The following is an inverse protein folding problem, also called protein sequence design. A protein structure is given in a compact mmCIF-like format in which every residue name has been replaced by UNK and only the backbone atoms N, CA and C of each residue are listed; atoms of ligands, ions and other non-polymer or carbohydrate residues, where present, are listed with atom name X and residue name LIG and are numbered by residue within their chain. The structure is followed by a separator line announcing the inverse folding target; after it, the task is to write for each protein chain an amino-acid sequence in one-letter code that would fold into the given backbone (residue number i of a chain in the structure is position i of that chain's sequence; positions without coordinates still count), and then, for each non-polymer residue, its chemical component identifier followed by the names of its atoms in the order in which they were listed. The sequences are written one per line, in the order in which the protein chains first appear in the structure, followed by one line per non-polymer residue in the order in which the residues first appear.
data_IF_903494311092
#
_entry.id   IF_903494311092
#
_cell.length_a   1.000
_cell.length_b   1.000
_cell.length_c   1.000
_cell.angle_alpha   90.00
_cell.angle_beta   90.00
_cell.angle_gamma   90.00
#
_symmetry.space_group_name_H-M   'P 1'
#
loop_
_entity.id
_entity.type
_entity.pdbx_description
1 polymer ?
#
# COMPACT_ATOMS: atom_id res chain seq x y z
N UNK A 1 12.75 -1.02 6.87
CA UNK A 1 11.91 0.46 7.16
C UNK A 1 11.23 0.04 8.66
N UNK A 2 11.38 0.88 8.97
CA UNK A 2 10.87 0.40 10.55
C UNK A 2 9.06 0.74 10.11
N UNK A 3 8.61 -1.01 10.36
CA UNK A 3 6.80 -1.21 10.28
C UNK A 3 5.99 0.05 11.35
N UNK A 4 4.99 1.01 10.49
CA UNK A 4 3.73 1.22 11.38
C UNK A 4 4.02 -0.06 12.40
N UNK A 5 3.59 0.57 13.49
CA UNK A 5 3.46 -0.41 14.84
C UNK A 5 1.11 -0.65 14.70
N UNK A 6 0.89 0.85 14.56
CA UNK A 6 -0.70 0.52 14.69
C UNK A 6 -1.11 -0.01 13.16
N UNK A 7 -0.68 -0.32 12.45
CA UNK A 7 -0.44 -0.75 11.14
C UNK A 7 -0.56 -2.72 11.12
N UNK A 8 0.80 -2.27 11.43
CA UNK A 8 0.84 -3.90 12.18
C UNK A 8 -0.39 -5.02 13.70
N UNK A 9 -0.44 -3.93 13.87
CA UNK A 9 -1.40 -4.35 14.92
C UNK A 9 -3.18 -4.72 14.56
N UNK A 10 -3.10 -4.07 13.37
CA UNK A 10 -4.69 -4.70 12.53
C UNK A 10 -4.17 -5.49 12.01
N UNK A 11 -3.54 -6.52 11.62
CA UNK A 11 -2.83 -7.95 11.39
C UNK A 11 -2.48 -8.49 12.56
N UNK A 12 -1.65 -8.14 13.44
CA UNK A 12 -1.53 -9.24 14.77
C UNK A 12 -2.52 -9.56 15.33
N UNK A 13 -3.25 -8.59 15.62
CA UNK A 13 -4.41 -8.55 16.83
C UNK A 13 -5.48 -10.29 16.55
N UNK A 14 -6.30 -9.89 15.20
CA UNK A 14 -6.93 -11.13 14.43
C UNK A 14 -6.05 -12.36 14.19
N UNK A 15 -4.66 -12.44 14.03
CA UNK A 15 -4.03 -13.52 13.89
C UNK A 15 -3.37 -13.70 15.50
N UNK A 16 -3.24 -13.56 16.61
CA UNK A 16 -3.23 -13.80 17.88
C UNK A 16 -4.38 -14.33 18.83
N UNK A 17 -5.89 -14.20 18.21
CA UNK A 17 -7.31 -14.46 18.35
C UNK A 17 -6.96 -15.96 17.72
N UNK A 18 -6.92 -15.94 16.32
CA UNK A 18 -6.68 -17.43 15.40
C UNK A 18 -6.12 -18.42 16.52
N UNK A 19 -4.63 -18.21 16.79
CA UNK A 19 -3.56 -18.97 17.65
C UNK A 19 -4.73 -19.28 18.70
N UNK A 20 -4.94 -18.22 19.61
CA UNK A 20 -5.70 -18.56 20.84
C UNK A 20 -7.35 -19.81 21.04
N UNK A 21 -7.87 -19.32 19.75
CA UNK A 21 -9.36 -20.49 19.23
C UNK A 21 -8.60 -21.54 18.39
N UNK A 22 -7.62 -21.91 18.36
CA UNK A 22 -6.80 -23.03 17.65
C UNK A 22 -7.21 -23.04 16.66
N UNK A 23 -7.48 -21.91 15.33
CA UNK A 23 -7.83 -22.28 13.69
C UNK A 23 -6.06 -21.60 13.20
N UNK A 24 -5.60 -22.85 12.47
CA UNK A 24 -4.40 -22.13 11.95
C UNK A 24 -4.75 -22.75 10.85
N UNK A 25 -4.20 -22.16 9.31
CA UNK A 25 -4.32 -22.29 8.18
C UNK A 25 -3.18 -22.44 7.84
N UNK A 26 -1.86 -22.48 8.37
CA UNK A 26 -0.41 -22.65 7.83
C UNK A 26 0.14 -24.41 8.14
N UNK A 27 -0.87 -25.02 8.32
CA UNK A 27 -0.61 -26.49 9.27
C UNK A 27 -0.06 -27.47 8.22
N UNK A 28 0.25 -26.88 6.67
CA UNK A 28 0.45 -27.69 5.54
C UNK A 28 1.97 -27.30 5.67
N UNK A 29 3.06 -26.16 5.62
CA UNK A 29 4.14 -25.88 5.89
C UNK A 29 4.50 -26.75 6.73
N UNK A 30 4.18 -26.87 8.19
CA UNK A 30 5.14 -27.54 8.83
C UNK A 30 5.08 -28.80 8.98
N UNK A 31 4.02 -29.04 8.53
CA UNK A 31 4.01 -30.70 8.08
C UNK A 31 5.13 -31.22 6.82
N UNK A 32 5.12 -30.00 5.87
CA UNK A 32 6.25 -30.02 5.25
C UNK A 32 7.79 -29.94 5.12
N UNK A 33 7.97 -29.03 6.30
CA UNK A 33 9.36 -29.44 7.35
C UNK A 33 9.67 -30.22 7.82
N UNK A 34 8.57 -30.50 8.78
CA UNK A 34 8.66 -32.28 9.47
C UNK A 34 8.91 -33.30 8.25
N UNK A 35 8.49 -33.61 7.62
CA UNK A 35 8.78 -34.39 6.80
C UNK A 35 9.60 -34.45 5.84
N UNK A 36 10.19 -33.56 5.70
CA UNK A 36 11.20 -33.33 4.39
C UNK A 36 12.63 -33.50 6.09
N UNK A 37 12.87 -32.49 6.74
CA UNK A 37 13.71 -32.64 7.70
C UNK A 37 14.22 -34.02 8.67
N UNK A 38 12.89 -34.91 8.47
CA UNK A 38 12.85 -36.34 9.31
C UNK A 38 13.21 -37.50 7.97
N UNK A 39 13.42 -36.78 6.66
CA UNK A 39 13.63 -37.58 6.04
C UNK A 39 14.52 -37.71 4.52
N UNK A 40 15.64 -36.18 4.79
CA UNK A 40 16.16 -36.10 3.45
C UNK A 40 17.31 -36.11 4.40
N UNK A 41 18.15 -37.54 3.26
CA UNK A 41 19.34 -37.94 2.93
C UNK A 41 20.11 -37.71 1.69
N UNK A 42 20.83 -36.61 2.04
CA UNK A 42 21.61 -36.25 0.48
C UNK A 42 22.55 -37.25 0.30
N UNK A 43 22.89 -38.18 0.81
CA UNK A 43 23.75 -39.61 0.55
C UNK A 43 22.94 -41.43 0.71
N UNK A 44 22.00 -41.10 0.89
CA UNK A 44 20.46 -41.87 0.67
C UNK A 44 21.47 -43.04 -0.88
N UNK A 45 20.63 -44.12 -0.81
CA UNK A 45 21.41 -45.31 -1.87
C UNK A 45 20.22 -44.52 -2.66
N UNK A 46 19.15 -44.94 -3.02
CA UNK A 46 17.89 -44.90 -3.13
C UNK A 46 17.73 -42.79 -3.05
N UNK A 47 18.25 -42.45 -3.59
CA UNK A 47 18.18 -41.15 -3.52
C UNK A 47 16.70 -40.40 -4.22
N UNK A 48 16.21 -41.13 -5.42
CA UNK A 48 14.78 -40.88 -5.84
C UNK A 48 13.83 -41.53 -4.52
N UNK A 49 13.97 -42.46 -4.25
CA UNK A 49 12.88 -42.34 -3.61
C UNK A 49 13.13 -42.16 -1.91
N UNK A 50 14.11 -41.55 -1.58
CA UNK A 50 14.26 -40.51 -0.70
C UNK A 50 13.84 -39.10 -0.62
N UNK A 51 13.85 -38.68 -2.01
CA UNK A 51 13.16 -37.55 -2.47
C UNK A 51 11.85 -37.42 -2.52
N UNK A 52 11.06 -38.16 -2.88
CA UNK A 52 10.00 -38.65 -3.09
C UNK A 52 9.07 -38.96 -1.47
N UNK A 53 9.84 -39.60 -0.55
CA UNK A 53 9.20 -39.55 0.80
C UNK A 53 9.46 -37.82 1.40
N UNK A 54 11.14 -37.72 1.50
CA UNK A 54 10.90 -36.27 2.07
C UNK A 54 10.14 -34.78 1.76
N UNK A 55 9.74 -35.19 0.33
CA UNK A 55 8.90 -34.02 -0.16
C UNK A 55 7.53 -34.29 -0.34
N UNK A 56 7.16 -35.53 0.67
CA UNK A 56 5.70 -36.00 0.30
C UNK A 56 4.39 -35.19 0.61
N UNK A 57 4.71 -34.37 1.72
CA UNK A 57 3.68 -33.26 2.34
C UNK A 57 4.38 -31.87 1.66
N UNK A 58 5.85 -31.47 1.14
CA UNK A 58 5.64 -29.93 0.68
C UNK A 58 5.37 -30.17 -0.98
N UNK A 59 4.53 -30.92 -1.81
CA UNK A 59 3.67 -31.16 -2.83
C UNK A 59 2.48 -30.40 -2.79
N UNK A 60 2.37 -30.30 -1.79
CA UNK A 60 0.97 -29.17 -1.16
C UNK A 60 0.65 -28.33 -1.39
N UNK A 61 2.01 -28.06 -1.22
CA UNK A 61 2.48 -26.25 -0.94
C UNK A 61 3.02 -25.74 -2.25
N UNK A 62 4.31 -26.44 -2.67
CA UNK A 62 5.23 -26.00 -3.97
C UNK A 62 4.58 -26.08 -4.71
N UNK A 63 3.64 -27.52 -5.24
CA UNK A 63 3.27 -27.59 -6.73
C UNK A 63 1.51 -27.09 -6.62
N UNK A 64 1.58 -26.95 -7.87
CA UNK A 64 -0.22 -26.03 -7.95
C UNK A 64 -0.18 -26.81 -9.75
N UNK A 65 -1.21 -26.62 -10.38
CA UNK A 65 -1.75 -27.12 -11.31
C UNK A 65 -1.24 -26.45 -12.33
N UNK A 66 -0.64 -25.24 -12.38
CA UNK A 66 0.57 -24.55 -13.51
C UNK A 66 1.55 -24.52 -13.59
N UNK A 67 2.21 -25.11 -12.70
CA UNK A 67 3.82 -25.17 -11.65
C UNK A 67 3.78 -26.49 -10.99
N UNK A 68 4.77 -27.47 -11.57
CA UNK A 68 4.78 -28.30 -10.73
C UNK A 68 6.33 -28.87 -10.49
N UNK A 69 7.22 -27.89 -9.58
CA UNK A 69 8.72 -27.87 -9.11
C UNK A 69 9.02 -29.57 -8.68
N UNK A 70 8.27 -30.19 -7.91
CA UNK A 70 8.36 -31.24 -7.19
C UNK A 70 8.09 -32.33 -8.10
N UNK A 71 6.96 -32.39 -8.80
CA UNK A 71 6.80 -33.30 -9.60
C UNK A 71 7.38 -33.62 -11.19
N UNK A 72 8.38 -32.24 -11.13
CA UNK A 72 9.39 -32.18 -12.26
C UNK A 72 10.07 -32.62 -11.67
N UNK A 73 11.14 -32.67 -10.31
CA UNK A 73 12.09 -33.19 -10.12
C UNK A 73 12.23 -35.01 -10.01
N UNK A 74 10.29 -35.43 -9.45
CA UNK A 74 10.33 -36.97 -9.65
C UNK A 74 10.60 -37.29 -11.05
N UNK A 75 9.60 -36.82 -11.79
CA UNK A 75 9.60 -37.07 -13.70
C UNK A 75 11.41 -37.35 -13.77
N UNK A 76 11.90 -36.62 -13.36
CA UNK A 76 13.01 -36.40 -14.05
C UNK A 76 14.07 -37.20 -13.58
N UNK A 77 14.21 -37.85 -12.24
CA UNK A 77 14.49 -38.94 -11.53
C UNK A 77 14.21 -39.88 -12.10
N UNK A 78 13.29 -40.56 -12.83
CA UNK A 78 12.71 -41.85 -13.64
C UNK A 78 13.68 -42.11 -14.64
N UNK A 79 14.69 -40.95 -14.80
CA UNK A 79 15.57 -41.28 -15.96
C UNK A 79 17.26 -41.75 -14.87
N UNK A 80 17.87 -42.71 -14.80
CA UNK A 80 18.58 -43.24 -14.29
C UNK A 80 20.14 -42.28 -13.98
N UNK A 81 20.27 -41.68 -15.48
CA UNK A 81 21.35 -40.79 -15.87
C UNK A 81 21.53 -40.13 -15.45
N UNK A 82 19.91 -39.24 -14.78
CA UNK A 82 20.14 -37.91 -14.50
C UNK A 82 19.74 -37.93 -12.85
N UNK A 83 19.77 -39.01 -11.88
CA UNK A 83 19.51 -38.87 -10.25
C UNK A 83 20.79 -38.56 -9.65
N UNK A 84 22.14 -38.77 -10.13
CA UNK A 84 23.04 -38.08 -9.44
C UNK A 84 23.46 -36.42 -9.81
N UNK A 85 22.94 -36.42 -11.18
CA UNK A 85 23.18 -34.39 -11.50
C UNK A 85 21.90 -33.87 -10.56
N UNK A 86 20.73 -34.40 -9.92
CA UNK A 86 20.21 -33.89 -9.31
C UNK A 86 20.46 -33.64 -7.84
N UNK A 87 21.33 -35.05 -7.81
CA UNK A 87 21.71 -35.09 -6.33
C UNK A 87 23.06 -33.92 -6.23
N UNK A 88 23.49 -33.72 -7.09
CA UNK A 88 24.89 -32.76 -6.91
C UNK A 88 24.27 -31.32 -7.17
N UNK A 89 22.87 -30.77 -7.69
CA UNK A 89 21.96 -29.81 -8.21
C UNK A 89 22.09 -29.36 -6.66
N UNK A 90 21.72 -31.00 -5.61
CA UNK A 90 21.21 -30.29 -3.91
C UNK A 90 21.86 -30.01 -3.03
N UNK A 91 23.57 -30.86 -3.45
CA UNK A 91 24.61 -30.64 -2.85
C UNK A 91 24.88 -29.02 -3.24
N UNK A 92 25.01 -28.68 -4.28
CA UNK A 92 25.12 -27.13 -4.36
C UNK A 92 24.28 -26.41 -3.73
N UNK A 93 23.18 -26.61 -3.65
CA UNK A 93 22.22 -25.47 -3.14
C UNK A 93 22.27 -25.49 -1.69
N UNK A 94 22.36 -26.75 -1.08
CA UNK A 94 22.43 -27.00 0.46
C UNK A 94 24.34 -26.80 0.98
N UNK A 95 25.09 -26.26 0.19
CA UNK A 95 26.26 -25.80 0.37
C UNK A 95 26.26 -24.54 1.75
N UNK A 96 27.48 -23.99 2.14
CA UNK A 96 27.09 -23.01 3.50
C UNK A 96 27.51 -21.56 2.24
N UNK A 97 26.78 -21.12 2.94
CA UNK A 97 27.12 -18.75 1.98
C UNK A 97 27.40 -18.57 2.72
N UNK A 98 27.96 -18.53 4.05
CA UNK A 98 28.82 -17.89 5.41
C UNK A 98 27.32 -16.82 5.89
N UNK A 99 25.85 -17.00 5.63
CA UNK A 99 24.85 -16.26 5.62
C UNK A 99 24.88 -14.79 4.68
N UNK A 100 25.41 -15.33 3.30
CA UNK A 100 25.81 -14.24 2.41
C UNK A 100 24.46 -14.24 1.41
N UNK A 101 23.40 -13.60 1.54
CA UNK A 101 22.25 -13.30 0.38
C UNK A 101 22.81 -13.49 -0.83
N UNK A 102 23.51 -12.88 -1.56
CA UNK A 102 23.79 -12.77 -2.35
C UNK A 102 24.34 -14.03 -3.27
N UNK A 103 25.12 -14.61 -2.59
CA UNK A 103 26.04 -16.17 -2.44
C UNK A 103 24.38 -16.66 -2.84
N UNK A 104 23.41 -16.93 -2.17
CA UNK A 104 22.17 -18.03 -1.85
C UNK A 104 21.41 -17.95 -2.58
N UNK A 105 21.50 -16.30 -3.07
CA UNK A 105 20.83 -15.83 -4.80
C UNK A 105 21.34 -17.03 -5.82
N UNK A 106 22.43 -16.44 -5.85
CA UNK A 106 23.56 -16.94 -7.13
C UNK A 106 23.30 -18.93 -6.84
N UNK A 107 23.05 -19.18 -5.63
CA UNK A 107 22.65 -20.82 -5.55
C UNK A 107 21.55 -21.33 -6.11
N UNK A 108 20.44 -20.30 -5.80
CA UNK A 108 18.85 -20.70 -5.76
C UNK A 108 18.75 -20.43 -7.91
N UNK A 109 19.60 -19.42 -8.27
CA UNK A 109 19.36 -19.55 -9.49
C UNK A 109 20.06 -20.55 -10.16
N UNK A 110 21.14 -20.90 -9.55
CA UNK A 110 22.17 -21.93 -10.69
C UNK A 110 21.42 -23.03 -10.24
N UNK A 111 20.85 -23.71 -9.22
CA UNK A 111 19.93 -24.73 -9.39
C UNK A 111 18.43 -24.99 -10.08
N UNK A 112 18.27 -23.35 -10.42
CA UNK A 112 17.20 -23.62 -11.32
C UNK A 112 17.10 -23.79 -13.08
N UNK A 113 18.33 -22.97 -13.43
CA UNK A 113 19.51 -23.12 -14.60
C UNK A 113 19.34 -24.48 -15.21
N UNK A 114 20.17 -25.08 -14.23
CA UNK A 114 20.76 -26.73 -14.38
C UNK A 114 19.36 -27.67 -14.40
N UNK A 115 18.60 -27.51 -13.67
CA UNK A 115 17.17 -28.77 -13.62
C UNK A 115 16.79 -28.11 -15.13
N UNK A 116 16.56 -27.12 -14.87
CA UNK A 116 15.47 -26.52 -16.36
C UNK A 116 16.12 -26.94 -17.74
N UNK A 117 17.62 -26.79 -17.80
CA UNK A 117 18.35 -27.18 -18.71
C UNK A 117 17.98 -28.96 -18.86
N UNK A 118 18.32 -29.69 -18.20
CA UNK A 118 17.65 -30.84 -17.89
C UNK A 118 15.93 -30.99 -18.38
N UNK A 119 14.77 -30.17 -17.67
CA UNK A 119 13.61 -30.81 -17.81
C UNK A 119 13.66 -30.30 -19.39
N UNK A 120 14.12 -29.50 -20.25
CA UNK A 120 13.98 -29.28 -21.68
C UNK A 120 14.75 -30.48 -22.27
N UNK A 121 15.43 -30.94 -22.03
CA UNK A 121 16.62 -32.32 -22.80
C UNK A 121 15.44 -33.27 -22.22
N UNK A 122 15.52 -33.62 -21.34
CA UNK A 122 14.47 -34.87 -21.43
C UNK A 122 13.24 -34.97 -20.85
N UNK A 123 12.70 -34.31 -20.80
CA UNK A 123 10.70 -34.13 -20.50
C UNK A 123 10.38 -33.07 -21.42
N UNK A 124 10.78 -33.14 -22.74
CA UNK A 124 10.13 -31.61 -23.62
C UNK A 124 8.62 -31.66 -23.99
N UNK A 125 8.36 -30.47 -24.04
CA UNK A 125 6.90 -30.22 -23.80
C UNK A 125 6.38 -30.33 -22.27
N UNK A 126 6.93 -30.33 -21.47
CA UNK A 126 6.22 -30.34 -19.76
C UNK A 126 6.50 -29.17 -19.23
N UNK A 127 6.01 -28.09 -19.97
CA UNK A 127 5.68 -26.71 -19.91
C UNK A 127 5.77 -26.05 -17.71
N UNK A 128 5.34 -27.19 -17.10
CA UNK A 128 4.20 -26.68 -15.86
C UNK A 128 5.70 -27.41 -15.14
N UNK A 129 6.73 -28.19 -15.62
CA UNK A 129 7.94 -28.91 -15.02
C UNK A 129 8.89 -27.68 -15.01
N UNK A 130 8.72 -26.80 -13.86
CA UNK A 130 9.57 -26.08 -14.11
C UNK A 130 10.39 -25.37 -12.36
N UNK A 131 11.83 -25.48 -12.56
CA UNK A 131 11.96 -24.12 -10.80
C UNK A 131 12.28 -22.95 -11.22
N UNK A 132 11.98 -22.76 -10.38
CA UNK A 132 12.28 -21.10 -10.20
C UNK A 132 13.25 -20.80 -8.85
N UNK A 133 13.84 -19.47 -8.94
CA UNK A 133 14.61 -18.82 -8.17
C UNK A 133 13.89 -19.51 -6.72
N UNK A 134 12.83 -19.19 -6.62
CA UNK A 134 11.84 -19.18 -5.35
C UNK A 134 11.38 -20.72 -5.31
N UNK A 135 10.94 -21.22 -6.09
CA UNK A 135 11.12 -22.46 -5.96
C UNK A 135 12.27 -23.48 -5.17
N UNK A 136 13.57 -23.11 -5.88
CA UNK A 136 14.69 -23.55 -5.19
C UNK A 136 14.77 -22.89 -3.93
N UNK A 137 14.32 -21.50 -3.29
CA UNK A 137 14.67 -20.79 -1.94
C UNK A 137 13.45 -21.59 -1.12
N UNK A 138 12.65 -22.27 -1.99
CA UNK A 138 11.57 -22.96 -1.03
C UNK A 138 12.40 -24.87 0.11
N UNK A 139 12.99 -25.17 -0.96
CA UNK A 139 13.89 -26.43 -0.28
C UNK A 139 14.95 -25.71 0.53
N UNK A 140 15.71 -24.49 0.39
CA UNK A 140 16.60 -24.10 1.94
C UNK A 140 15.51 -23.99 2.93
N UNK A 141 14.29 -23.17 2.99
CA UNK A 141 13.43 -23.35 3.78
C UNK A 141 13.15 -24.52 4.42
N UNK A 142 12.56 -25.44 3.68
CA UNK A 142 12.63 -26.82 4.27
C UNK A 142 13.39 -27.91 5.14
N UNK A 143 14.78 -27.28 4.60
CA UNK A 143 15.97 -27.75 5.27
C UNK A 143 16.10 -27.00 6.39
N UNK A 144 16.26 -25.53 6.48
CA UNK A 144 16.87 -24.26 7.51
C UNK A 144 16.16 -23.70 7.63
N UNK A 145 14.57 -23.92 7.96
CA UNK A 145 13.96 -23.12 8.55
C UNK A 145 14.34 -21.71 9.39
N UNK A 146 15.72 -21.58 9.90
CA UNK A 146 16.07 -20.72 11.15
C UNK A 146 16.79 -19.83 10.39
N UNK A 147 17.51 -20.12 9.20
CA UNK A 147 17.82 -19.42 8.24
C UNK A 147 17.19 -18.76 7.10
N UNK A 148 15.88 -19.10 7.19
CA UNK A 148 15.29 -19.03 5.79
C UNK A 148 13.44 -18.68 5.55
N UNK A 149 13.42 -18.10 4.97
CA UNK A 149 11.67 -17.73 4.87
C UNK A 149 10.62 -18.44 3.76
N UNK A 150 9.97 -18.73 4.11
CA UNK A 150 9.34 -19.30 2.96
C UNK A 150 8.34 -18.27 2.32
N UNK A 151 8.95 -18.79 0.99
CA UNK A 151 8.39 -17.86 -0.09
C UNK A 151 7.03 -18.04 -0.69
N UNK A 152 5.52 -17.22 -0.54
CA UNK A 152 4.58 -17.43 -1.57
C UNK A 152 4.33 -16.03 -2.03
N UNK A 153 4.59 -16.05 -3.59
CA UNK A 153 4.45 -14.85 -4.50
C UNK A 153 3.32 -13.86 -3.77
N UNK A 154 2.09 -14.36 -4.14
CA UNK A 154 0.83 -13.37 -3.91
C UNK A 154 0.62 -12.84 -2.18
N UNK A 155 1.32 -13.53 -1.26
CA UNK A 155 1.10 -13.48 0.48
C UNK A 155 1.80 -12.36 0.07
N UNK A 156 3.46 -12.70 -0.36
CA UNK A 156 4.57 -11.21 0.24
C UNK A 156 4.00 -9.89 -0.88
N UNK A 157 3.50 -10.14 -2.19
CA UNK A 157 3.14 -8.87 -2.87
C UNK A 157 1.90 -8.71 -2.02
N UNK A 158 1.12 -9.07 -1.59
CA UNK A 158 0.01 -8.27 -0.67
C UNK A 158 0.23 -7.73 0.45
N UNK A 159 1.88 -8.42 1.44
CA UNK A 159 2.27 -7.69 2.43
C UNK A 159 2.72 -6.28 1.90
N UNK A 160 3.57 -6.42 1.01
CA UNK A 160 4.13 -5.62 0.58
C UNK A 160 3.19 -3.74 0.00
N UNK A 161 2.64 -3.91 -0.76
CA UNK A 161 1.24 -3.57 -0.83
C UNK A 161 0.89 -2.64 0.49
N UNK A 162 0.32 -3.42 1.16
CA UNK A 162 -0.09 -3.02 2.73
C UNK A 162 0.38 -2.40 3.35
N UNK A 163 1.83 -2.27 3.43
CA UNK A 163 2.87 -1.58 3.96
C UNK A 163 3.79 -0.86 3.65
N UNK A 164 3.74 -0.87 2.12
CA UNK A 164 3.99 0.43 1.15
C UNK A 164 5.50 0.35 0.70
N UNK A 165 5.60 -1.11 0.87
CA UNK A 165 7.69 -1.42 -0.50
C UNK A 165 6.92 -1.39 -1.18
N UNK A 166 8.34 -1.01 -2.20
CA UNK A 166 8.84 -1.15 -3.25
C UNK A 166 8.08 -2.40 -3.78
N UNK A 167 6.91 -3.05 -4.99
CA UNK A 167 6.72 -4.28 -4.81
C UNK A 167 7.40 -4.93 -5.58
N UNK A 168 8.42 -4.44 -6.19
CA UNK A 168 9.65 -5.05 -6.97
C UNK A 168 10.49 -6.05 -6.38
N UNK A 169 10.13 -7.29 -5.74
CA UNK A 169 11.05 -8.90 -5.00
C UNK A 169 11.26 -9.17 -6.75
N UNK A 170 9.82 -9.10 -7.24
CA UNK A 170 9.84 -9.69 -8.69
C UNK A 170 9.39 -11.24 -7.97
N UNK A 171 9.54 -12.32 -9.46
CA UNK A 171 9.05 -13.42 -9.51
C UNK A 171 10.10 -14.00 -10.86
N UNK A 172 10.10 -15.17 -10.56
CA UNK A 172 10.61 -16.10 -11.32
C UNK A 172 12.38 -15.77 -11.53
N UNK A 173 12.39 -15.09 -13.02
CA UNK A 173 14.05 -14.69 -13.19
C UNK A 173 13.92 -13.52 -12.46
N UNK A 174 13.26 -12.67 -12.07
CA UNK A 174 13.12 -11.11 -11.37
C UNK A 174 13.33 -11.36 -9.77
N UNK A 175 13.15 -12.34 -9.26
CA UNK A 175 13.13 -13.10 -7.86
C UNK A 175 14.48 -12.11 -7.54
N UNK A 176 14.40 -11.30 -6.22
CA UNK A 176 15.10 -10.60 -5.44
C UNK A 176 15.22 -11.50 -3.77
N UNK A 177 15.59 -12.26 -3.35
CA UNK A 177 16.04 -12.68 -2.46
C UNK A 177 16.31 -11.86 -1.22
N UNK A 178 17.48 -11.13 -1.63
CA UNK A 178 17.62 -9.85 -0.48
C UNK A 178 16.57 -9.11 -0.05
N UNK A 179 15.65 -8.39 -0.97
CA UNK A 179 14.89 -7.44 -0.92
C UNK A 179 13.75 -8.17 -0.14
N UNK A 180 13.22 -9.93 -0.44
CA UNK A 180 12.40 -10.41 0.30
C UNK A 180 12.78 -10.70 1.50
N UNK A 181 13.84 -10.93 1.92
CA UNK A 181 14.23 -11.03 3.11
C UNK A 181 14.52 -9.91 4.42
N UNK A 182 14.86 -8.64 3.60
CA UNK A 182 14.47 -7.51 4.08
C UNK A 182 13.17 -6.46 5.16
N UNK A 183 12.63 -7.30 3.96
CA UNK A 183 10.60 -6.68 4.19
C UNK A 183 10.40 -8.39 5.42
N UNK A 184 11.13 -9.21 5.05
CA UNK A 184 10.80 -10.55 6.47
C UNK A 184 11.34 -9.76 7.57
N UNK A 185 12.72 -9.57 7.80
CA UNK A 185 13.31 -9.17 8.51
C UNK A 185 12.49 -7.71 9.60
N UNK A 186 12.31 -6.58 8.13
CA UNK A 186 11.46 -5.94 8.91
C UNK A 186 10.08 -6.02 9.82
N UNK A 187 9.66 -7.20 9.55
CA UNK A 187 8.53 -7.48 10.62
C UNK A 187 9.08 -8.28 11.73
N UNK A 188 10.03 -9.17 11.47
CA UNK A 188 11.08 -10.39 12.29
C UNK A 188 11.42 -9.34 13.71
N UNK A 189 12.40 -8.41 13.23
CA UNK A 189 12.47 -7.54 14.43
C UNK A 189 11.49 -6.81 15.36
N UNK A 190 9.91 -6.85 14.53
CA UNK A 190 9.24 -6.28 15.38
C UNK A 190 8.87 -7.41 16.38
N UNK A 191 8.78 -8.17 16.06
CA UNK A 191 8.19 -9.64 16.71
C UNK A 191 8.30 -9.80 17.71
N UNK A 192 9.82 -9.51 18.52
CA UNK A 192 9.88 -9.73 19.91
C UNK A 192 8.90 -8.47 21.13
N UNK A 193 8.67 -7.91 20.48
CA UNK A 193 7.70 -6.58 21.17
C UNK A 193 6.26 -7.22 22.06
N UNK A 194 5.98 -8.59 21.22
CA UNK A 194 5.04 -8.82 21.77
C UNK A 194 4.73 -10.61 22.29
N UNK A 195 5.29 -10.35 23.67
CA UNK A 195 5.38 -11.57 24.39
C UNK A 195 4.37 -12.85 24.15
N UNK A 196 2.78 -12.29 24.26
CA UNK A 196 2.33 -13.66 23.92
C UNK A 196 2.28 -14.06 22.86
N UNK A 197 2.40 -13.72 21.57
CA UNK A 197 2.92 -13.80 20.44
C UNK A 197 4.01 -15.11 20.19
N UNK A 198 4.85 -14.51 20.62
CA UNK A 198 6.37 -15.44 20.54
C UNK A 198 5.84 -16.47 21.22
N UNK A 199 5.05 -16.41 22.62
CA UNK A 199 4.96 -16.98 23.76
C UNK A 199 4.20 -18.46 22.95
N UNK A 200 3.07 -17.95 22.29
CA UNK A 200 2.13 -18.50 21.67
C UNK A 200 2.84 -19.74 20.62
N UNK A 201 3.69 -18.94 19.26
CA UNK A 201 4.20 -19.88 19.18
C UNK A 201 5.10 -20.36 18.90
N UNK A 202 6.35 -20.29 20.52
CA UNK A 202 7.30 -21.10 20.86
C UNK A 202 6.22 -22.48 21.10
N UNK A 203 5.38 -21.81 22.07
CA UNK A 203 4.44 -23.55 22.85
C UNK A 203 4.05 -24.31 21.36
N UNK A 204 3.36 -23.95 20.59
CA UNK A 204 3.06 -24.36 19.23
C UNK A 204 4.12 -25.08 18.47
N UNK A 205 5.37 -24.57 18.27
CA UNK A 205 6.48 -25.50 17.43
C UNK A 205 7.03 -26.41 18.69
N UNK A 206 6.55 -26.04 19.91
CA UNK A 206 7.32 -27.60 21.10
C UNK A 206 6.03 -28.80 20.78
N UNK A 207 4.66 -28.63 20.92
CA UNK A 207 3.65 -29.55 20.32
C UNK A 207 4.24 -30.19 18.92
N UNK A 208 4.32 -29.49 18.03
CA UNK A 208 4.26 -29.94 16.62
C UNK A 208 5.23 -30.54 15.84
N UNK A 209 6.64 -29.02 15.85
CA UNK A 209 7.42 -29.90 15.27
C UNK A 209 8.91 -29.64 16.22
N UNK A 210 8.58 -30.56 17.27
CA UNK A 210 9.61 -31.16 18.33
C UNK A 210 10.35 -30.15 18.90
N UNK A 211 9.69 -28.61 19.24
CA UNK A 211 10.75 -27.72 19.83
C UNK A 211 11.84 -27.01 18.91
N UNK A 212 11.76 -27.54 17.43
CA UNK A 212 12.93 -26.39 16.85
C UNK A 212 13.19 -25.45 17.05
N UNK A 213 14.09 -24.35 17.01
CA UNK A 213 13.79 -22.98 16.97
C UNK A 213 14.30 -22.95 15.36
N UNK A 214 12.99 -22.03 15.21
CA UNK A 214 12.88 -21.16 13.80
C UNK A 214 13.27 -20.00 13.55
N UNK A 215 14.23 -19.84 14.63
CA UNK A 215 14.26 -18.05 15.22
C UNK A 215 13.28 -16.99 14.62
N UNK A 216 12.15 -17.50 14.82
CA UNK A 216 11.01 -17.17 14.43
C UNK A 216 10.34 -16.79 12.88
N UNK A 217 11.37 -17.08 11.94
CA UNK A 217 11.09 -16.98 10.50
C UNK A 217 9.96 -17.59 9.95
N UNK A 218 9.65 -19.01 10.51
CA UNK A 218 8.33 -19.45 10.64
C UNK A 218 7.00 -18.94 10.87
N UNK A 219 7.32 -18.01 11.96
CA UNK A 219 6.23 -16.91 12.65
C UNK A 219 5.96 -15.75 11.63
N UNK A 220 6.92 -15.18 10.72
CA UNK A 220 7.05 -14.35 10.04
C UNK A 220 5.85 -14.82 8.83
N UNK A 221 6.18 -16.15 8.31
CA UNK A 221 5.46 -16.57 6.60
C UNK A 221 4.26 -16.51 7.75
N UNK A 222 4.06 -17.77 8.80
CA UNK A 222 2.57 -18.16 9.65
C UNK A 222 1.16 -16.80 9.24
N UNK A 223 2.47 -15.46 10.18
CA UNK A 223 1.29 -13.93 9.94
C UNK A 223 1.10 -13.81 8.54
N UNK A 224 2.22 -13.36 7.89
CA UNK A 224 1.87 -12.71 6.21
C UNK A 224 0.71 -13.73 5.31
N UNK A 225 0.70 -15.34 5.79
CA UNK A 225 -0.05 -16.12 5.10
C UNK A 225 -1.43 -16.04 5.91
N UNK A 226 -1.51 -16.00 6.77
CA UNK A 226 -2.73 -15.77 7.67
C UNK A 226 -3.51 -15.05 7.51
N UNK A 227 -3.17 -13.39 7.48
CA UNK A 227 -3.49 -12.38 6.54
C UNK A 227 -3.80 -12.49 5.64
N UNK A 228 -3.13 -13.14 4.69
CA UNK A 228 -3.86 -13.24 3.14
C UNK A 228 -4.81 -14.11 3.07
N UNK A 229 -5.06 -15.23 3.72
CA UNK A 229 -6.22 -16.37 3.44
C UNK A 229 -7.51 -16.08 4.07
N UNK A 230 -7.10 -15.49 5.76
CA UNK A 230 -8.21 -15.05 6.66
C UNK A 230 -9.18 -13.40 6.11
N UNK A 231 -7.75 -12.98 5.48
CA UNK A 231 -8.23 -11.59 4.84
C UNK A 231 -7.97 -10.81 6.35
N UNK A 232 -7.20 -10.49 6.55
CA UNK A 232 -6.87 -9.94 8.07
C UNK A 232 -7.16 -7.92 7.30
N UNK A 233 -6.62 -7.97 6.40
CA UNK A 233 -6.39 -6.59 5.58
C UNK A 233 -7.68 -5.85 5.28
N UNK A 234 -7.63 -4.50 5.61
CA UNK A 234 -8.78 -3.50 6.12
C UNK A 234 -9.75 -3.85 4.96
N UNK A 235 -11.00 -3.69 5.00
CA UNK A 235 -12.12 -3.22 4.04
C UNK A 235 -11.96 -2.16 3.12
N UNK A 236 -11.51 -2.56 1.66
CA UNK A 236 -11.24 -1.88 0.47
C UNK A 236 -9.94 -2.06 0.01
N UNK A 237 -9.09 -2.48 0.91
CA UNK A 237 -8.16 -3.38 0.45
C UNK A 237 -7.82 -4.34 -0.23
N UNK A 238 -7.29 -4.48 -2.00
CA UNK A 238 -7.57 -5.44 -1.98
C UNK A 238 -5.91 -6.55 -2.95
N UNK A 239 -6.28 -7.40 -1.99
CA UNK A 239 -4.94 -8.60 -2.09
C UNK A 239 -4.12 -8.92 -3.48
N UNK A 240 -5.22 -9.00 -4.21
CA UNK A 240 -5.29 -9.08 -5.86
C UNK A 240 -4.99 -8.01 -6.78
N UNK A 241 -5.10 -6.78 -6.46
CA UNK A 241 -5.01 -5.73 -7.47
C UNK A 241 -3.84 -5.78 -8.60
N UNK A 242 -3.53 -5.64 -9.50
CA UNK A 242 -2.33 -5.26 -10.20
C UNK A 242 -1.93 -4.18 -9.57
N UNK A 243 -0.40 -4.24 -10.50
CA UNK A 243 0.45 -3.02 -9.93
C UNK A 243 -0.43 -1.70 -10.34
N UNK A 244 -0.72 -1.61 -11.64
CA UNK A 244 -1.09 -1.02 -12.21
C UNK A 244 -2.68 -0.15 -11.71
N UNK A 245 -3.27 -0.71 -11.50
CA UNK A 245 -4.17 -0.30 -10.35
C UNK A 245 -4.15 0.25 -8.85
N UNK A 246 -3.00 -0.36 -8.41
CA UNK A 246 -2.37 0.11 -7.29
C UNK A 246 -2.04 1.15 -7.56
N UNK A 247 -0.96 1.96 -8.72
CA UNK A 247 -0.24 3.14 -8.83
C UNK A 247 -1.44 4.11 -9.14
N UNK A 248 -2.18 3.55 -9.71
CA UNK A 248 -3.59 4.28 -9.69
C UNK A 248 -4.23 5.00 -8.26
N UNK A 249 -4.81 3.92 -7.47
CA UNK A 249 -4.85 4.08 -6.26
C UNK A 249 -4.42 4.75 -4.79
N UNK A 250 -2.94 4.68 -5.22
CA UNK A 250 -1.68 5.77 -4.58
C UNK A 250 -1.77 7.21 -4.50
N UNK A 251 -2.00 7.03 -6.12
CA UNK A 251 -2.16 8.49 -7.03
C UNK A 251 -3.03 9.31 -6.91
N UNK A 252 -4.45 8.75 -6.97
CA UNK A 252 -5.70 8.68 -6.49
C UNK A 252 -5.91 9.12 -4.78
N UNK A 253 -5.26 8.69 -3.73
CA UNK A 253 -4.98 9.07 -2.96
C UNK A 253 -4.33 10.08 -2.09
N UNK A 254 -3.36 10.34 -2.64
CA UNK A 254 -2.24 11.53 -3.36
C UNK A 254 -3.12 12.91 -3.46
N UNK A 255 -3.62 12.87 -4.49
CA UNK A 255 -4.79 13.47 -5.23
C UNK A 255 -5.63 14.37 -4.36
N UNK A 256 -6.46 13.09 -3.61
CA UNK A 256 -7.61 13.19 -2.24
C UNK A 256 -6.77 14.11 -1.46
N UNK A 257 -5.72 13.52 -0.75
CA UNK A 257 -5.18 14.12 0.27
C UNK A 257 -4.81 15.53 0.09
N UNK A 258 -3.86 15.70 -1.16
CA UNK A 258 -3.96 17.13 -1.17
C UNK A 258 -4.73 17.99 -1.70
N UNK A 259 -6.15 17.56 -1.90
CA UNK A 259 -7.40 18.28 -2.39
C UNK A 259 -7.77 18.69 -0.87
N UNK A 260 -7.83 17.71 0.05
CA UNK A 260 -8.32 17.78 1.31
C UNK A 260 -7.54 18.86 2.06
N UNK A 261 -6.63 19.32 1.87
CA UNK A 261 -5.58 20.11 2.43
C UNK A 261 -5.68 21.72 2.05
N UNK A 262 -6.08 21.53 0.35
CA UNK A 262 -6.40 22.79 -0.02
C UNK A 262 -7.58 23.26 0.26
N UNK A 263 -8.90 22.54 0.62
CA UNK A 263 -10.30 22.87 0.69
C UNK A 263 -10.05 23.07 2.57
N UNK A 264 -8.96 22.56 3.24
CA UNK A 264 -8.94 23.25 4.65
C UNK A 264 -8.22 24.53 4.81
N UNK A 265 -7.09 24.70 3.67
CA UNK A 265 -6.42 25.80 3.44
C UNK A 265 -7.81 27.46 3.08
N UNK A 266 -8.73 27.17 1.94
CA UNK A 266 -9.32 27.97 1.59
C UNK A 266 -10.41 28.11 2.47
N UNK A 267 -11.24 27.46 3.30
CA UNK A 267 -11.83 27.39 4.56
C UNK A 267 -11.51 28.19 5.19
N UNK A 268 -10.20 27.84 6.27
CA UNK A 268 -9.58 28.76 6.92
C UNK A 268 -9.21 30.39 6.34
N UNK A 269 -9.55 30.59 5.07
CA UNK A 269 -8.83 32.02 4.88
C UNK A 269 -10.43 32.13 4.54
N UNK A 270 -11.15 32.29 4.33
CA UNK A 270 -12.79 32.18 4.11
C UNK A 270 -13.53 32.44 5.77
N UNK A 271 -13.06 31.90 6.63
CA UNK A 271 -13.35 32.19 8.00
C UNK A 271 -12.94 33.49 8.17
N UNK A 272 -11.63 33.62 8.37
CA UNK A 272 -10.70 35.07 8.53
C UNK A 272 -10.95 35.84 8.01
N UNK A 273 -11.31 35.72 6.69
CA UNK A 273 -11.78 36.85 6.07
C UNK A 273 -13.35 37.21 6.94
N UNK A 274 -14.58 36.55 6.99
CA UNK A 274 -15.67 36.37 7.70
C UNK A 274 -15.61 36.91 9.19
N UNK A 275 -14.57 36.56 9.61
CA UNK A 275 -14.00 37.20 10.76
C UNK A 275 -13.76 38.79 10.96
N UNK A 276 -13.26 39.18 9.62
CA UNK A 276 -12.85 40.87 9.65
C UNK A 276 -14.04 41.58 8.46
N UNK A 277 -15.34 41.35 8.97
CA UNK A 277 -15.67 42.04 7.71
C UNK A 277 -15.40 43.37 6.96
N UNK A 278 -15.24 43.14 5.92
CA UNK A 278 -15.55 44.80 5.33
C UNK A 278 -16.70 45.74 5.29
N UNK A 279 -17.55 46.18 6.05
CA UNK A 279 -18.32 47.09 6.27
C UNK A 279 -18.69 48.17 5.02
N UNK A 280 -19.92 47.72 4.28
CA UNK A 280 -20.46 48.71 3.23
C UNK A 280 -20.70 50.15 3.78
N UNK A 281 -19.96 51.47 3.21
CA UNK A 281 -19.37 52.80 3.64
C UNK A 281 -21.02 53.34 3.78
N UNK A 282 -21.52 54.11 4.85
CA UNK A 282 -22.51 54.65 4.63
C UNK A 282 -22.51 55.90 4.10
N UNK A 283 -23.35 55.89 3.03
CA UNK A 283 -23.31 57.54 1.53
C UNK A 283 -23.74 58.78 2.22
N UNK A 284 -25.24 58.01 3.39
CA UNK A 284 -25.85 59.54 3.30
C UNK A 284 -25.75 60.81 3.55
N UNK A 285 -25.94 61.67 3.02
CA UNK A 285 -25.57 62.85 2.95
C UNK A 285 -24.45 63.66 2.37
N UNK A 286 -23.51 62.38 1.75
CA UNK A 286 -22.89 62.85 0.87
C UNK A 286 -22.96 63.13 -0.87
N UNK A 287 -22.23 64.14 -0.92
CA UNK A 287 -22.48 64.31 -2.35
C UNK A 287 -21.54 63.53 -3.19
N UNK A 288 -22.50 63.01 -4.39
CA UNK A 288 -22.42 62.42 -5.48
C UNK A 288 -22.54 62.68 -7.35
N UNK A 289 -21.57 62.11 -7.79
CA UNK A 289 -21.26 62.83 -8.91
C UNK A 289 -22.03 61.63 -10.30
N UNK A 290 -23.25 61.64 -10.70
CA UNK A 290 -24.04 60.91 -11.41
C UNK A 290 -23.87 61.29 -13.08
N UNK A 291 -23.35 60.36 -14.20
CA UNK A 291 -22.75 60.49 -15.92
C UNK A 291 -23.75 61.44 -16.04
N UNK A 292 -24.79 61.03 -16.26
CA UNK A 292 -26.04 61.78 -16.65
C UNK A 292 -26.94 62.76 -16.11
N UNK A 293 -26.73 62.89 -15.01
CA UNK A 293 -27.57 63.50 -13.78
C UNK A 293 -26.81 64.64 -13.21
N UNK A 294 -25.63 65.12 -13.39
CA UNK A 294 -24.93 65.76 -12.92
C UNK A 294 -24.45 65.32 -10.35
N UNK A 295 -24.27 66.59 -10.36
CA UNK A 295 -24.21 66.53 -8.99
C UNK A 295 -25.15 66.40 -8.05
N UNK A 296 -25.42 65.21 -7.09
CA UNK A 296 -26.68 65.02 -6.47
C UNK A 296 -26.73 64.40 -4.88
N UNK A 297 -27.42 65.06 -4.00
CA UNK A 297 -27.17 64.21 -2.67
C UNK A 297 -27.97 63.28 -2.07
N UNK A 298 -26.79 62.17 -1.55
CA UNK A 298 -27.29 60.88 -1.08
C UNK A 298 -28.23 61.64 0.28
N UNK A 299 -29.55 60.90 0.20
CA UNK A 299 -30.47 61.35 1.18
C UNK A 299 -31.06 60.16 2.07
N UNK A 300 -30.75 59.92 3.64
CA UNK A 300 -31.33 58.83 4.81
C UNK A 300 -32.23 58.13 3.77
N UNK A 301 -31.57 56.46 3.94
CA UNK A 301 -32.37 55.14 2.65
C UNK A 301 -32.10 54.25 3.58
N UNK A 302 -33.59 53.37 4.26
CA UNK A 302 -33.33 52.06 5.11
C UNK A 302 -32.96 51.21 3.91
N UNK A 303 -32.90 50.73 2.93
CA UNK A 303 -32.85 49.96 1.86
C UNK A 303 -31.49 49.85 1.25
N UNK A 304 -31.38 48.42 0.35
CA UNK A 304 -30.04 48.67 -0.29
C UNK A 304 -29.77 49.35 -1.13
N UNK A 305 -30.20 50.62 -1.63
CA UNK A 305 -30.49 51.42 -2.53
C UNK A 305 -30.07 52.67 -1.78
N UNK A 306 -29.66 53.56 -2.46
CA UNK A 306 -29.19 54.81 -2.88
C UNK A 306 -30.63 55.85 -3.14
N UNK A 307 -31.20 56.56 -2.69
CA UNK A 307 -32.10 57.52 -2.59
C UNK A 307 -31.48 59.10 -3.13
N UNK A 308 -31.01 59.74 -4.19
CA UNK A 308 -30.43 60.75 -4.76
C UNK A 308 -30.97 61.81 -5.30
N UNK A 309 -31.17 62.86 -4.69
CA UNK A 309 -31.59 64.26 -4.74
C UNK A 309 -30.59 64.99 -6.09
N UNK A 310 -31.28 64.85 -7.25
CA UNK A 310 -30.71 65.90 -7.84
C UNK A 310 -31.52 67.33 -8.14
N UNK A 311 -31.17 68.01 -7.93
CA UNK A 311 -32.31 69.85 -7.92
C UNK A 311 -33.62 69.26 -7.68
N UNK A 312 -34.14 68.83 -6.58
CA UNK A 312 -35.23 68.67 -6.52
C UNK A 312 -35.76 67.28 -7.01
N UNK A 313 -35.01 66.43 -7.88
CA UNK A 313 -35.18 64.93 -7.67
C UNK A 313 -35.28 64.06 -7.80
N UNK A 314 -36.03 63.28 -7.18
CA UNK A 314 -35.38 61.65 -6.36
C UNK A 314 -34.70 60.76 -7.42
N UNK A 315 -34.08 59.73 -7.30
CA UNK A 315 -33.92 58.94 -8.40
C UNK A 315 -33.10 57.69 -7.21
N UNK A 316 -33.58 56.33 -7.27
CA UNK A 316 -33.01 55.56 -6.81
C UNK A 316 -32.12 54.49 -7.15
N UNK A 317 -30.79 53.99 -6.97
CA UNK A 317 -29.49 53.30 -7.26
C UNK A 317 -29.13 52.44 -6.73
N UNK A 318 -29.02 51.45 -6.78
CA UNK A 318 -28.25 50.22 -6.26
C UNK A 318 -26.62 50.54 -5.76
N UNK A 319 -26.66 50.43 -4.88
CA UNK A 319 -25.18 51.25 -4.15
C UNK A 319 -24.27 50.95 -4.60
N UNK A 320 -24.17 49.56 -4.90
CA UNK A 320 -23.03 48.17 -5.07
C UNK A 320 -23.11 48.66 -6.82
N UNK A 321 -23.82 47.88 -7.37
CA UNK A 321 -23.96 48.35 -9.06
C UNK A 321 -23.60 49.44 -9.11
N UNK A 322 -24.07 50.74 -8.61
CA UNK A 322 -23.66 52.13 -9.30
C UNK A 322 -22.80 52.60 -9.31
N UNK A 323 -21.83 52.15 -8.29
CA UNK A 323 -20.51 52.62 -7.69
C UNK A 323 -19.39 51.76 -8.72
N UNK A 324 -19.57 50.50 -9.00
CA UNK A 324 -18.78 49.62 -9.42
C UNK A 324 -18.54 49.69 -10.77
N UNK A 325 -19.83 49.93 -11.61
CA UNK A 325 -20.04 50.56 -12.81
C UNK A 325 -19.37 52.32 -13.16
N UNK A 326 -19.04 52.63 -12.26
CA UNK A 326 -18.59 53.77 -12.33
C UNK A 326 -19.59 55.12 -12.61
N UNK A 327 -21.23 54.47 -12.71
CA UNK A 327 -22.12 55.55 -12.84
C UNK A 327 -22.45 56.87 -11.52
N UNK A 328 -22.22 56.21 -10.50
CA UNK A 328 -21.83 56.83 -9.42
C UNK A 328 -20.25 57.11 -9.03
N UNK A 329 -20.17 58.38 -8.32
CA UNK A 329 -18.92 58.65 -7.89
C UNK A 329 -18.82 59.61 -6.49
N UNK A 330 -18.13 59.31 -5.69
CA UNK A 330 -18.51 60.14 -4.34
C UNK A 330 -17.68 61.13 -4.71
N UNK A 331 -17.74 62.26 -3.88
CA UNK A 331 -17.01 63.62 -3.94
C UNK A 331 -15.55 63.36 -2.77
N UNK A 332 -16.37 62.89 -2.05
CA UNK A 332 -15.17 62.16 -0.96
C UNK A 332 -14.09 61.31 -0.90
N UNK A 333 -13.07 61.19 -1.17
CA UNK A 333 -12.27 60.47 -1.35
C UNK A 333 -11.76 58.90 -0.72
N UNK A 334 -12.33 59.30 0.57
CA UNK A 334 -12.29 58.46 2.15
C UNK A 334 -13.15 57.43 1.98
N UNK A 335 -14.20 57.83 1.17
CA UNK A 335 -15.58 57.07 0.62
C UNK A 335 -15.09 56.16 -0.39
N UNK A 336 -14.83 56.74 -1.13
CA UNK A 336 -14.11 55.53 -2.41
C UNK A 336 -13.59 55.19 -2.03
N UNK A 337 -12.35 54.86 -0.89
CA UNK A 337 -11.45 53.90 -0.72
C UNK A 337 -11.96 52.61 0.02
N UNK A 338 -13.12 53.35 1.03
CA UNK A 338 -14.01 52.15 1.56
C UNK A 338 -14.73 51.54 0.60
N UNK A 339 -15.30 52.15 0.25
CA UNK A 339 -16.20 51.21 -1.50
C UNK A 339 -14.98 50.36 -1.95
N UNK A 340 -13.70 50.53 -2.10
CA UNK A 340 -13.22 49.38 -3.01
C UNK A 340 -12.78 48.86 -2.02
N UNK A 341 -12.28 48.59 -1.21
CA UNK A 341 -12.18 47.44 -0.01
C UNK A 341 -13.37 47.26 0.10
N UNK A 342 -14.48 47.15 0.39
CA UNK A 342 -15.42 46.50 0.24
C UNK A 342 -15.42 45.66 -0.80
N UNK A 343 -15.32 46.40 -2.08
CA UNK A 343 -15.52 45.45 -3.05
C UNK A 343 -14.27 44.38 -3.48
N UNK A 344 -13.20 44.94 -3.42
CA UNK A 344 -12.36 43.57 -2.72
C UNK A 344 -12.68 42.55 -1.45
N UNK A 345 -12.73 42.63 -0.95
CA UNK A 345 -13.54 41.88 -0.02
C UNK A 345 -14.34 40.86 -0.19
N UNK A 346 -15.81 41.70 -0.70
CA UNK A 346 -17.61 40.91 -1.61
C UNK A 346 -16.41 40.25 -2.50
N UNK A 347 -15.49 40.45 -3.64
CA UNK A 347 -15.48 39.69 -5.03
C UNK A 347 -13.84 38.96 -4.28
N UNK A 348 -12.77 39.15 -3.09
CA UNK A 348 -12.32 37.84 -2.63
C UNK A 348 -13.47 36.80 -2.03
N UNK A 349 -14.54 37.09 -1.72
CA UNK A 349 -15.44 36.21 -0.46
C UNK A 349 -16.02 35.39 -1.45
N UNK A 350 -16.85 36.16 -2.77
CA UNK A 350 -17.13 35.02 -3.89
C UNK A 350 -16.41 34.45 -4.48
N UNK A 351 -15.15 34.75 -4.75
CA UNK A 351 -14.32 33.94 -5.77
C UNK A 351 -13.95 32.62 -4.42
N UNK A 352 -13.59 32.88 -3.50
CA UNK A 352 -12.98 31.46 -2.10
C UNK A 352 -14.50 30.98 -1.88
N UNK A 353 -15.80 30.58 -1.79
CA UNK A 353 -16.91 30.58 -2.04
C UNK A 353 -17.30 29.66 -3.26
N UNK A 354 -16.92 30.34 -4.34
CA UNK A 354 -17.19 29.42 -5.56
C UNK A 354 -16.20 28.41 -5.62
N UNK A 355 -14.65 28.58 -5.27
CA UNK A 355 -13.83 27.86 -5.33
C UNK A 355 -13.57 26.16 -4.73
N UNK A 356 -14.08 26.39 -2.83
CA UNK A 356 -14.55 25.64 -2.59
C UNK A 356 -15.77 24.81 -2.72
N UNK A 357 -16.75 25.57 -3.25
CA UNK A 357 -17.89 24.40 -3.95
C UNK A 357 -17.19 23.23 -4.93
N UNK A 358 -16.78 24.35 -5.87
CA UNK A 358 -15.98 23.34 -7.14
C UNK A 358 -15.23 21.92 -6.43
N UNK A 359 -14.33 22.76 -5.53
CA UNK A 359 -13.22 21.61 -4.68
C UNK A 359 -14.05 20.72 -4.17
N UNK A 360 -15.27 20.86 -3.15
CA UNK A 360 -15.95 19.38 -2.59
C UNK A 360 -16.60 19.12 -3.24
N UNK A 361 -16.99 19.71 -4.68
CA UNK A 361 -18.07 18.66 -5.86
C UNK A 361 -16.93 17.65 -6.19
N UNK A 362 -15.48 17.95 -6.61
CA UNK A 362 -14.68 17.45 -7.04
C UNK A 362 -14.23 15.64 -6.42
N UNK A 363 -14.17 16.42 -5.04
CA UNK A 363 -13.92 15.52 -3.54
C UNK A 363 -14.67 14.57 -3.51
N UNK A 364 -16.32 14.67 -3.61
CA UNK A 364 -17.54 14.16 -3.94
C UNK A 364 -17.18 13.11 -4.80
N UNK A 365 -16.84 13.55 -5.88
CA UNK A 365 -16.88 12.65 -7.61
C UNK A 365 -15.33 11.76 -7.39
N UNK A 366 -14.25 11.84 -6.38
CA UNK A 366 -13.52 11.34 -6.62
C UNK A 366 -14.04 9.69 -5.74
N UNK A 367 -14.83 9.29 -5.17
CA UNK A 367 -15.16 8.36 -4.42
C UNK A 367 -15.58 6.58 -4.65
#
# INVERSE_FOLDING_TARGET
MSLNTETLNTILAPYIRSLTDGETAENGVWEAINCFGTNWDIDAVDFPAMFAQATQQARAVMDTPALQPIGGMQALMMHPTEVELVRECFRWLFNDDDGDLKKRQGRVEMFADQVNGRFRRCLPRMAKFTQTAGSAALYLSLLEPEDNYFFVPAEAKAWAAYFGYDEDFGTGAAFSLTQYYAMCDDLLNELPKYDELTRLHTERLKNTMHGINDQLHLLVYDIMHSAYVNGYYPKGFSRTATAKERTKAVKQKAERADLCMQIAEKEQKLQELLASPTALPDLTGCEVTHKMFGVGKVLPSTDQFLVIDFNGQQKKFSTTTSMTSGYLTASDPAVMEQMQDYQTYTKEKDQLEKELKTMKSNLLNMG
#
